data_IF_356288553000
#
_entry.id   IF_356288553000
#
_cell.length_a   1.000
_cell.length_b   1.000
_cell.length_c   1.000
_cell.angle_alpha   90.00
_cell.angle_beta   90.00
_cell.angle_gamma   90.00
#
_symmetry.space_group_name_H-M   'P 1'
#
loop_
_entity.id
_entity.type
_entity.pdbx_description
1 polymer ?
#
# COMPACT_ATOMS: atom_id res chain seq x y z
N UNK A 1 4.56 80.45 -13.59
CA UNK A 1 5.33 79.62 -14.08
C UNK A 1 5.69 78.09 -13.40
N UNK A 2 5.71 77.14 -13.93
CA UNK A 2 5.36 75.83 -12.91
C UNK A 2 7.21 75.46 -12.71
N UNK A 3 6.81 74.55 -11.44
CA UNK A 3 8.06 74.12 -11.19
C UNK A 3 7.95 72.62 -11.32
N UNK A 4 8.97 72.25 -12.07
CA UNK A 4 9.43 71.27 -12.27
C UNK A 4 11.18 70.75 -11.77
N UNK A 5 11.25 69.70 -10.75
CA UNK A 5 11.47 68.30 -11.49
C UNK A 5 11.91 67.52 -10.29
N UNK A 6 11.59 66.85 -9.32
CA UNK A 6 11.60 65.23 -9.49
C UNK A 6 12.92 64.85 -8.78
N UNK A 7 11.86 63.78 -7.33
CA UNK A 7 12.79 62.74 -6.54
C UNK A 7 13.23 61.63 -7.60
N UNK A 8 14.43 61.33 -7.66
CA UNK A 8 15.34 60.20 -8.51
C UNK A 8 14.96 59.27 -7.11
N UNK A 9 14.03 58.50 -6.55
CA UNK A 9 14.34 57.02 -5.84
C UNK A 9 15.23 55.75 -6.38
N UNK A 10 16.28 55.57 -6.19
CA UNK A 10 16.90 54.78 -7.13
C UNK A 10 16.42 53.11 -6.14
N UNK A 11 16.00 52.33 -7.34
CA UNK A 11 15.37 50.79 -7.43
C UNK A 11 16.53 49.67 -6.78
N UNK A 12 16.28 49.14 -5.94
CA UNK A 12 17.42 47.41 -6.23
C UNK A 12 16.04 46.87 -5.67
N UNK A 13 15.29 46.33 -6.15
CA UNK A 13 14.57 44.91 -6.40
C UNK A 13 15.34 43.76 -6.97
N UNK A 14 15.86 42.95 -5.85
CA UNK A 14 16.91 41.66 -6.25
C UNK A 14 15.37 40.79 -6.16
N UNK A 15 15.32 40.21 -7.44
CA UNK A 15 14.98 39.17 -8.38
C UNK A 15 15.56 37.94 -7.39
N UNK A 16 14.83 37.59 -6.55
CA UNK A 16 15.05 35.95 -6.06
C UNK A 16 15.36 35.25 -7.38
N UNK A 17 16.37 34.59 -7.70
CA UNK A 17 16.02 33.60 -8.57
C UNK A 17 14.73 32.34 -7.94
N UNK A 18 14.15 31.94 -7.94
CA UNK A 18 13.79 30.31 -7.82
C UNK A 18 14.32 29.54 -8.07
N UNK A 19 14.76 28.63 -6.98
CA UNK A 19 16.02 27.41 -7.57
C UNK A 19 14.41 26.50 -7.74
N UNK A 20 15.14 25.86 -8.85
CA UNK A 20 14.40 24.91 -9.70
C UNK A 20 14.22 23.51 -8.19
N UNK A 21 13.38 23.28 -7.81
CA UNK A 21 13.55 22.46 -6.49
C UNK A 21 13.22 20.96 -7.17
N UNK A 22 14.37 20.13 -7.44
CA UNK A 22 15.33 19.26 -7.93
C UNK A 22 14.25 18.31 -8.19
N UNK A 23 14.11 17.79 -9.67
CA UNK A 23 13.98 16.44 -9.95
C UNK A 23 14.04 15.08 -9.21
N UNK A 24 13.89 15.35 -7.79
CA UNK A 24 14.24 14.21 -6.84
C UNK A 24 12.52 14.05 -6.33
N UNK A 25 11.77 14.92 -5.94
CA UNK A 25 10.62 14.47 -5.87
C UNK A 25 9.30 13.70 -6.76
N UNK A 26 9.91 13.95 -7.59
CA UNK A 26 9.16 12.44 -9.19
C UNK A 26 10.04 11.27 -8.95
N UNK A 27 11.11 11.17 -8.65
CA UNK A 27 12.26 10.05 -9.01
C UNK A 27 11.68 9.16 -7.25
N UNK A 28 11.36 9.88 -6.71
CA UNK A 28 11.33 8.68 -5.59
C UNK A 28 9.53 8.28 -5.76
N UNK A 29 8.95 9.31 -5.68
CA UNK A 29 7.47 8.84 -6.01
C UNK A 29 7.26 7.84 -7.03
N UNK A 30 7.51 7.28 -7.41
CA UNK A 30 8.15 6.14 -8.77
C UNK A 30 9.34 5.24 -8.62
N UNK A 31 10.02 5.28 -7.66
CA UNK A 31 10.91 4.45 -6.97
C UNK A 31 10.30 3.07 -6.18
N UNK A 32 9.67 2.30 -7.08
CA UNK A 32 9.36 0.83 -7.29
C UNK A 32 8.04 0.67 -6.34
N UNK A 33 6.58 0.73 -7.43
CA UNK A 33 5.65 -0.26 -6.79
C UNK A 33 5.67 -1.63 -6.91
N UNK A 34 6.52 -2.31 -5.97
CA UNK A 34 7.09 -3.43 -5.99
C UNK A 34 5.59 -4.42 -6.15
N UNK A 35 6.01 -5.74 -6.30
CA UNK A 35 4.78 -6.67 -5.87
C UNK A 35 4.67 -6.59 -4.58
N UNK A 36 2.89 -5.96 -4.25
CA UNK A 36 2.21 -6.29 -3.33
C UNK A 36 1.78 -7.66 -2.83
N UNK A 37 1.20 -7.80 -1.41
CA UNK A 37 0.81 -9.01 -1.49
C UNK A 37 -0.34 -8.01 -0.34
N UNK A 38 -1.97 -7.61 -0.21
CA UNK A 38 -2.87 -7.27 0.74
C UNK A 38 -3.99 -8.82 1.35
N UNK A 39 -3.73 -8.59 2.71
CA UNK A 39 -4.36 -9.68 3.71
C UNK A 39 -6.03 -9.26 4.26
N UNK A 40 -6.91 -9.50 3.00
CA UNK A 40 -8.53 -8.19 3.06
C UNK A 40 -9.78 -9.26 4.04
N UNK A 41 -10.34 -8.95 4.66
CA UNK A 41 -11.52 -9.28 5.17
C UNK A 41 -13.00 -8.49 4.54
N UNK A 42 -13.71 -8.93 3.75
CA UNK A 42 -14.68 -8.67 2.82
C UNK A 42 -16.13 -9.03 3.79
N UNK A 43 -17.11 -8.30 3.28
CA UNK A 43 -18.77 -8.53 3.20
C UNK A 43 -18.54 -8.23 4.72
N UNK A 44 -17.89 -7.46 5.31
CA UNK A 44 -18.28 -7.35 7.07
C UNK A 44 -17.78 -8.31 7.48
N UNK A 45 -16.38 -8.46 7.38
CA UNK A 45 -15.78 -9.77 8.04
C UNK A 45 -16.44 -11.17 7.69
N UNK A 46 -17.14 -11.19 6.90
CA UNK A 46 -17.65 -13.04 6.24
C UNK A 46 -16.75 -13.79 5.92
N UNK A 47 -15.98 -13.10 4.58
CA UNK A 47 -14.65 -13.96 4.39
C UNK A 47 -13.33 -13.22 3.69
N UNK A 48 -11.88 -13.77 4.40
CA UNK A 48 -11.00 -13.58 3.55
C UNK A 48 -10.59 -13.57 2.44
N UNK A 49 -9.61 -13.08 1.85
CA UNK A 49 -9.24 -13.01 0.60
C UNK A 49 -7.81 -12.40 0.62
N UNK A 50 -6.52 -13.17 0.54
CA UNK A 50 -5.05 -12.85 -0.07
C UNK A 50 -5.04 -12.28 -1.71
N UNK A 51 -5.01 -11.08 -1.47
CA UNK A 51 -4.87 -10.12 -3.06
C UNK A 51 -3.43 -10.49 -3.66
N UNK A 52 -2.60 -10.90 -4.54
CA UNK A 52 -1.59 -10.57 -5.34
C UNK A 52 -1.45 -9.37 -5.98
N UNK A 53 -1.10 -8.90 -6.28
CA UNK A 53 -0.65 -6.98 -6.80
C UNK A 53 0.53 -7.05 -7.63
N UNK A 54 1.13 -7.47 -8.85
CA UNK A 54 2.13 -7.11 -9.60
C UNK A 54 2.41 -6.01 -9.05
N UNK A 55 1.87 -4.60 -9.36
CA UNK A 55 2.03 -3.44 -9.08
C UNK A 55 0.89 -2.82 -7.55
N UNK A 56 1.78 -2.82 -6.43
CA UNK A 56 1.26 -2.36 -5.22
C UNK A 56 0.69 -0.94 -5.36
N UNK A 57 1.12 -0.12 -6.32
CA UNK A 57 -0.10 1.37 -6.01
C UNK A 57 -0.77 1.31 -7.21
N UNK A 58 -1.33 0.64 -7.84
CA UNK A 58 -2.69 0.19 -8.23
C UNK A 58 -2.83 -1.11 -7.66
N UNK A 59 -3.48 -1.80 -6.58
CA UNK A 59 -4.29 -2.39 -5.73
C UNK A 59 -5.23 -2.44 -5.10
N UNK A 60 -6.35 -1.38 -5.31
CA UNK A 60 -7.50 -0.96 -5.18
C UNK A 60 -8.78 -1.30 -6.47
N UNK A 61 -8.65 -2.31 -6.29
CA UNK A 61 -9.58 -3.13 -7.30
C UNK A 61 -9.74 -5.16 -7.03
N UNK A 62 -10.99 -5.56 -7.40
CA UNK A 62 -11.30 -6.30 -7.24
C UNK A 62 -9.63 -7.55 -8.00
N UNK A 63 -9.18 -8.49 -7.41
CA UNK A 63 -7.82 -9.25 -8.30
C UNK A 63 -8.90 -9.85 -9.21
N UNK A 64 -8.05 -9.67 -10.37
CA UNK A 64 -8.18 -10.61 -11.68
C UNK A 64 -7.86 -12.19 -11.22
N UNK A 65 -8.37 -12.70 -11.97
CA UNK A 65 -8.41 -14.32 -11.96
C UNK A 65 -7.04 -14.61 -11.25
N UNK A 66 -6.74 -15.77 -10.61
CA UNK A 66 -5.31 -16.23 -10.34
C UNK A 66 -4.29 -15.55 -9.37
N UNK A 67 -5.08 -13.89 -9.48
CA UNK A 67 -4.62 -12.96 -8.48
C UNK A 67 -5.13 -13.09 -6.75
N UNK A 68 -6.19 -13.57 -6.90
CA UNK A 68 -6.88 -14.01 -5.43
C UNK A 68 -6.70 -15.51 -4.87
N UNK A 69 -6.75 -15.62 -3.57
CA UNK A 69 -6.60 -16.72 -3.01
C UNK A 69 -7.67 -16.48 -1.85
N UNK A 70 -8.75 -17.62 -1.94
CA UNK A 70 -9.66 -17.22 -0.99
C UNK A 70 -9.63 -18.53 0.44
N UNK A 71 -9.87 -17.88 1.58
CA UNK A 71 -9.99 -19.52 2.75
C UNK A 71 -10.57 -20.39 2.24
N UNK A 72 -9.48 -21.81 2.18
CA UNK A 72 -9.71 -22.99 1.85
C UNK A 72 -10.92 -23.61 1.81
N UNK A 73 -11.45 -23.53 3.34
CA UNK A 73 -12.85 -23.89 3.64
C UNK A 73 -13.84 -22.58 3.90
N UNK A 74 -13.58 -21.59 3.10
CA UNK A 74 -14.65 -20.45 3.27
C UNK A 74 -14.70 -19.90 4.30
N UNK A 75 -15.06 -18.52 4.62
CA UNK A 75 -15.26 -17.47 5.98
C UNK A 75 -13.66 -16.83 5.68
N UNK A 76 -13.09 -16.85 7.04
CA UNK A 76 -11.99 -15.77 7.49
C UNK A 76 -10.52 -16.66 7.94
N UNK A 77 -9.75 -15.52 7.73
CA UNK A 77 -8.48 -16.37 7.90
C UNK A 77 -8.49 -15.82 9.43
N UNK A 78 -7.97 -16.91 10.32
CA UNK A 78 -6.98 -16.01 11.38
C UNK A 78 -5.60 -15.59 11.11
N UNK A 79 -5.59 -14.54 10.91
CA UNK A 79 -4.41 -13.92 10.63
C UNK A 79 -3.07 -13.72 11.50
N UNK A 80 -3.29 -13.44 12.51
CA UNK A 80 -2.28 -13.56 13.88
C UNK A 80 -1.66 -15.18 14.69
N UNK A 81 -0.96 -15.21 14.73
CA UNK A 81 -0.45 -16.12 16.10
C UNK A 81 -0.06 -17.32 15.42
N UNK A 82 -0.07 -17.83 14.61
CA UNK A 82 0.62 -18.94 13.76
C UNK A 82 0.63 -18.58 12.33
N UNK A 83 1.68 -19.81 12.15
CA UNK A 83 2.26 -19.76 10.54
C UNK A 83 1.21 -20.04 9.54
N UNK A 84 0.45 -19.54 8.58
CA UNK A 84 -1.00 -19.87 7.82
C UNK A 84 0.01 -19.49 6.26
N UNK A 85 -1.06 -20.03 5.36
CA UNK A 85 -0.56 -19.91 3.61
C UNK A 85 -2.19 -20.09 3.27
N UNK A 86 -2.00 -19.58 2.23
CA UNK A 86 -2.98 -19.93 0.59
C UNK A 86 -2.51 -19.65 -0.71
N UNK A 87 -2.66 -20.80 -1.14
CA UNK A 87 -2.61 -21.11 -2.37
C UNK A 87 -3.35 -20.47 -3.98
N UNK A 88 -2.29 -19.68 -4.53
CA UNK A 88 -3.22 -19.35 -5.69
C UNK A 88 -3.49 -20.14 -6.76
N UNK A 89 -4.43 -20.07 -7.62
CA UNK A 89 -4.99 -20.85 -8.69
C UNK A 89 -3.91 -20.70 -9.94
N UNK A 90 -3.11 -20.08 -9.93
CA UNK A 90 -1.45 -20.35 -10.78
C UNK A 90 -0.18 -21.26 -9.72
N UNK A 91 -0.84 -21.81 -9.04
CA UNK A 91 -0.21 -22.76 -8.23
C UNK A 91 1.20 -22.29 -6.89
N UNK A 92 1.00 -20.99 -7.52
CA UNK A 92 2.54 -20.34 -6.05
C UNK A 92 1.30 -20.89 -4.93
N UNK A 93 2.11 -20.55 -3.41
CA UNK A 93 1.79 -20.76 -2.35
C UNK A 93 2.44 -19.49 -1.65
N UNK A 94 1.27 -18.61 -0.70
CA UNK A 94 1.93 -17.27 -0.09
C UNK A 94 2.36 -18.06 1.28
N UNK A 95 3.33 -17.99 2.00
CA UNK A 95 3.01 -18.56 3.37
C UNK A 95 3.48 -17.08 4.49
N UNK A 96 2.69 -17.14 6.05
CA UNK A 96 3.09 -15.17 6.28
C UNK A 96 3.29 -16.40 7.56
N UNK A 97 3.83 -15.15 8.75
CA UNK A 97 3.04 -15.64 9.71
C UNK A 97 3.20 -14.12 10.55
N UNK A 98 1.87 -13.95 11.40
CA UNK A 98 1.85 -12.23 11.82
C UNK A 98 1.61 -12.46 13.65
N UNK A 99 2.59 -11.97 14.60
CA UNK A 99 2.65 -12.10 15.64
C UNK A 99 1.06 -11.65 16.44
N UNK A 100 0.86 -12.49 17.24
CA UNK A 100 -0.65 -12.76 17.96
C UNK A 100 -1.05 -11.19 18.53
N UNK A 101 -0.11 -10.55 18.72
CA UNK A 101 -0.53 -8.97 19.12
C UNK A 101 -0.59 -8.41 18.20
N UNK A 102 -0.48 -8.55 16.66
CA UNK A 102 -0.35 -7.51 16.05
C UNK A 102 -1.93 -6.41 15.63
N UNK A 103 -2.64 -6.43 15.96
CA UNK A 103 -3.13 -5.97 16.12
C UNK A 103 -3.70 -4.90 17.16
N UNK A 104 -3.16 -4.85 18.07
CA UNK A 104 -2.26 -3.96 19.55
C UNK A 104 -1.38 -2.76 19.01
N UNK A 105 -0.48 -3.58 17.48
CA UNK A 105 0.61 -2.03 17.23
C UNK A 105 -0.37 -1.24 16.56
N UNK A 106 0.73 -0.01 16.59
CA UNK A 106 0.54 1.20 15.59
C UNK A 106 -0.09 0.66 14.07
N UNK A 107 -1.16 1.36 13.62
CA UNK A 107 -1.18 1.57 12.24
C UNK A 107 0.56 1.51 11.29
N UNK A 108 0.53 0.44 9.96
CA UNK A 108 1.67 0.69 9.25
C UNK A 108 2.99 0.49 10.14
N UNK A 109 2.87 -0.61 11.34
CA UNK A 109 3.86 -0.95 11.88
C UNK A 109 4.35 -2.19 11.33
N UNK A 110 5.41 -2.79 11.47
CA UNK A 110 6.15 -4.35 10.62
C UNK A 110 5.35 -5.63 11.73
N UNK A 111 4.95 -6.14 11.58
CA UNK A 111 4.23 -7.12 12.22
C UNK A 111 4.19 -9.07 12.29
N UNK A 112 4.75 -8.68 10.90
CA UNK A 112 4.95 -10.54 10.34
C UNK A 112 6.04 -10.51 9.54
N UNK A 113 6.25 -11.64 8.72
CA UNK A 113 7.11 -11.96 7.55
C UNK A 113 6.25 -13.11 6.55
N UNK A 114 6.64 -12.50 5.50
CA UNK A 114 5.89 -13.96 4.23
C UNK A 114 6.85 -14.15 3.38
N UNK A 115 6.71 -15.19 2.41
CA UNK A 115 7.20 -15.69 1.41
C UNK A 115 6.42 -16.42 0.31
N UNK A 116 6.82 -16.47 -0.79
CA UNK A 116 5.78 -17.28 -1.72
C UNK A 116 6.82 -18.24 -2.44
N UNK A 117 8.30 -17.99 -2.26
CA UNK A 117 9.54 -19.29 -2.12
C UNK A 117 9.93 -18.51 -3.31
N UNK A 118 9.98 -17.72 -3.74
CA UNK A 118 10.36 -16.55 -4.65
C UNK A 118 11.36 -15.24 -4.52
N UNK A 119 10.20 -14.81 -3.95
CA UNK A 119 10.26 -13.34 -3.22
C UNK A 119 9.78 -13.92 -1.61
N UNK A 120 10.62 -12.61 -0.64
CA UNK A 120 10.33 -12.45 1.05
C UNK A 120 9.61 -10.95 0.99
N UNK A 121 9.02 -11.31 1.52
CA UNK A 121 7.68 -10.01 2.19
C UNK A 121 7.97 -9.53 3.62
N UNK A 122 8.06 -8.53 4.00
CA UNK A 122 7.79 -7.74 5.55
C UNK A 122 6.04 -7.27 4.93
N UNK A 123 5.34 -8.12 6.29
CA UNK A 123 3.88 -7.70 6.40
C UNK A 123 3.88 -6.56 7.65
N UNK A 124 3.17 -5.52 7.22
CA UNK A 124 2.52 -4.37 7.84
C UNK A 124 1.28 -4.47 8.46
N UNK A 125 0.69 -3.89 9.65
CA UNK A 125 -0.38 -3.84 9.86
C UNK A 125 -1.09 -2.49 9.20
N UNK A 126 -2.26 -2.85 8.57
CA UNK A 126 -3.42 -1.54 7.91
C UNK A 126 -3.78 -1.22 8.83
N UNK A 127 -4.48 0.05 8.20
CA UNK A 127 -5.38 0.96 8.74
C UNK A 127 -6.96 0.34 8.96
N UNK A 128 -7.25 -0.73 8.00
CA UNK A 128 -8.52 -1.07 7.75
C UNK A 128 -9.90 -0.59 6.93
N UNK A 129 -9.20 0.61 6.28
CA UNK A 129 -9.98 1.42 5.23
C UNK A 129 -10.52 0.29 3.81
N UNK A 130 -11.58 0.66 3.07
CA UNK A 130 -11.94 0.21 1.88
C UNK A 130 -10.59 -0.16 1.06
N UNK A 131 -10.19 -1.29 0.39
CA UNK A 131 -9.48 -1.42 -0.64
C UNK A 131 -10.10 -1.10 -1.80
N UNK A 132 -11.09 -2.20 -1.72
CA UNK A 132 -12.00 -2.35 -3.09
C UNK A 132 -13.10 -2.76 -3.02
N UNK A 133 -14.17 -2.73 -3.80
CA UNK A 133 -15.76 -3.81 -3.65
C UNK A 133 -15.98 -4.82 -4.61
N UNK A 134 -16.07 -5.43 -4.49
CA UNK A 134 -16.32 -6.81 -5.20
C UNK A 134 -17.14 -6.93 -6.30
N UNK A 135 -17.54 -7.87 -7.07
CA UNK A 135 -18.42 -7.92 -8.05
C UNK A 135 -19.91 -8.41 -7.56
N UNK A 136 -20.00 -8.41 -6.21
CA UNK A 136 -21.03 -8.96 -5.04
C UNK A 136 -21.38 -7.18 -4.67
N UNK A 137 -21.08 -6.10 -4.33
CA UNK A 137 -21.06 -5.37 -3.83
C UNK A 137 -20.52 -5.21 -2.20
N UNK A 138 -19.36 -6.32 -1.72
CA UNK A 138 -19.10 -6.39 -1.02
C UNK A 138 -17.64 -5.32 -0.89
N UNK A 139 -17.96 -4.69 0.54
CA UNK A 139 -16.61 -4.32 0.74
C UNK A 139 -15.38 -4.61 1.37
N UNK A 140 -14.21 -4.69 0.74
CA UNK A 140 -12.80 -5.52 1.29
C UNK A 140 -11.73 -4.57 1.69
N UNK A 141 -12.00 -4.37 3.07
CA UNK A 141 -11.01 -4.14 4.22
C UNK A 141 -9.72 -4.49 4.00
N UNK A 142 -8.59 -3.76 3.66
CA UNK A 142 -7.30 -4.16 4.39
C UNK A 142 -6.98 -4.65 5.78
N UNK A 143 -6.41 -5.37 6.41
CA UNK A 143 -6.10 -5.76 7.23
C UNK A 143 -4.74 -5.70 7.59
N UNK A 144 -4.07 -6.37 6.67
CA UNK A 144 -2.33 -6.40 6.44
C UNK A 144 -2.36 -5.92 4.81
N UNK A 145 -0.95 -5.58 4.74
CA UNK A 145 -0.19 -5.92 3.56
C UNK A 145 1.34 -6.14 3.73
N UNK A 146 1.83 -6.17 2.73
CA UNK A 146 3.32 -7.04 2.40
C UNK A 146 3.82 -6.85 1.53
N UNK A 147 5.02 -6.02 1.59
CA UNK A 147 5.85 -5.67 0.63
C UNK A 147 7.02 -5.83 0.12
N UNK A 148 7.37 -6.52 -0.90
CA UNK A 148 8.83 -7.08 -1.37
C UNK A 148 9.84 -6.88 -0.62
N UNK A 149 10.99 -7.25 -0.27
CA UNK A 149 11.82 -6.77 0.39
C UNK A 149 13.43 -7.32 -0.33
N UNK A 150 13.07 -7.96 -1.51
CA UNK A 150 14.28 -8.39 -2.49
C UNK A 150 15.08 -7.72 -3.65
#
# INVERSE_FOLDING_TARGET
MKFTTLTGLFALLTTAIANPISSELTTNLAKRATEGIHLVNCGNNVYSVVVYCPNDGDCNHDPGAGNGCDHPNGGTFTWEGSQQNCKFDTGTTLTWNIESNAQSQPNFAQVGTGSNGFHNFNIFKDDKHTMFTDGNKNQCNSIYYALDVS
#
